data_IF_179560050906
#
_entry.id   IF_179560050906
#
_cell.length_a   1.000
_cell.length_b   1.000
_cell.length_c   1.000
_cell.angle_alpha   90.00
_cell.angle_beta   90.00
_cell.angle_gamma   90.00
#
_symmetry.space_group_name_H-M   'P 1'
#
loop_
_entity.id
_entity.type
_entity.pdbx_description
1 polymer ?
#
# COMPACT_ATOMS: atom_id res chain seq x y z
N UNK A 1 25.01 -11.67 -79.91
CA UNK A 1 23.15 -12.02 -79.58
C UNK A 1 23.78 -12.29 -78.21
N UNK A 2 25.09 -13.05 -77.44
CA UNK A 2 24.63 -13.60 -76.44
C UNK A 2 24.98 -12.22 -75.04
N UNK A 3 25.77 -11.07 -75.90
CA UNK A 3 26.08 -9.90 -74.71
C UNK A 3 24.55 -9.06 -74.50
N UNK A 4 23.81 -9.21 -75.60
CA UNK A 4 22.27 -8.45 -75.57
C UNK A 4 21.81 -9.22 -74.17
N UNK A 5 21.84 -10.60 -74.57
CA UNK A 5 20.89 -11.20 -73.71
C UNK A 5 20.77 -10.89 -71.94
N UNK A 6 22.57 -10.94 -71.96
CA UNK A 6 22.82 -10.48 -70.39
C UNK A 6 22.35 -9.04 -69.93
N UNK A 7 22.18 -8.08 -70.55
CA UNK A 7 22.03 -6.80 -70.40
C UNK A 7 20.59 -7.13 -70.11
N UNK A 8 19.92 -7.79 -70.79
CA UNK A 8 18.55 -7.57 -70.63
C UNK A 8 18.08 -8.56 -69.32
N UNK A 9 18.89 -9.62 -68.97
CA UNK A 9 18.34 -10.05 -67.79
C UNK A 9 19.34 -9.31 -66.36
N UNK A 10 20.10 -8.65 -66.45
CA UNK A 10 20.41 -8.18 -65.75
C UNK A 10 19.50 -6.69 -65.52
N UNK A 11 18.96 -6.29 -66.71
CA UNK A 11 18.01 -4.83 -66.28
C UNK A 11 16.33 -5.56 -65.67
N UNK A 12 16.00 -6.76 -66.20
CA UNK A 12 15.08 -7.64 -65.70
C UNK A 12 15.24 -8.15 -63.88
N UNK A 13 16.68 -8.51 -63.33
CA UNK A 13 16.96 -8.48 -61.84
C UNK A 13 16.37 -6.91 -61.49
N UNK A 14 17.16 -5.89 -61.79
CA UNK A 14 16.82 -4.64 -60.79
C UNK A 14 15.62 -3.78 -61.15
N UNK A 15 14.32 -4.21 -61.90
CA UNK A 15 13.05 -4.56 -61.59
C UNK A 15 12.32 -5.19 -60.14
N UNK A 16 13.20 -6.12 -59.91
CA UNK A 16 12.27 -6.39 -59.00
C UNK A 16 12.33 -6.13 -57.35
N UNK A 17 12.73 -5.36 -57.31
CA UNK A 17 13.54 -4.58 -56.51
C UNK A 17 12.81 -3.53 -55.67
N UNK A 18 11.38 -3.06 -56.35
CA UNK A 18 10.58 -1.79 -56.46
C UNK A 18 9.26 -2.58 -56.01
N UNK A 19 8.75 -3.78 -54.82
CA UNK A 19 7.97 -4.31 -54.25
C UNK A 19 7.97 -3.77 -52.96
N UNK A 20 6.90 -2.74 -52.98
CA UNK A 20 6.09 -2.75 -51.62
C UNK A 20 6.95 -2.64 -50.29
N UNK A 21 7.36 -1.04 -50.22
CA UNK A 21 7.99 -0.91 -49.08
C UNK A 21 6.86 0.72 -48.91
N UNK A 22 6.12 1.07 -49.50
CA UNK A 22 4.90 2.28 -49.47
C UNK A 22 3.77 2.29 -48.49
N UNK A 23 3.43 0.56 -48.31
CA UNK A 23 2.28 0.74 -47.61
C UNK A 23 2.70 0.04 -46.44
N UNK A 24 3.73 -0.17 -45.65
CA UNK A 24 4.71 -1.01 -44.64
C UNK A 24 4.25 -0.52 -43.33
N UNK A 25 3.80 0.76 -43.49
CA UNK A 25 3.35 1.67 -42.10
C UNK A 25 2.26 1.36 -42.05
N UNK A 26 1.16 0.90 -43.13
CA UNK A 26 -0.38 1.23 -43.41
C UNK A 26 -0.87 0.02 -43.17
N UNK A 27 -0.12 -1.47 -43.70
CA UNK A 27 -0.64 -2.48 -43.26
C UNK A 27 -0.28 -2.57 -41.87
N UNK A 28 0.94 -2.45 -41.01
CA UNK A 28 1.24 -2.87 -39.78
C UNK A 28 0.43 -1.99 -38.59
N UNK A 29 -0.63 -0.71 -38.88
CA UNK A 29 -1.45 -0.18 -38.13
C UNK A 29 -2.52 -1.28 -38.07
N UNK A 30 -2.43 -2.16 -36.56
CA UNK A 30 -3.67 -2.82 -36.35
C UNK A 30 -4.81 -2.14 -36.28
N UNK A 31 -5.60 -2.15 -37.00
CA UNK A 31 -7.32 -1.98 -36.96
C UNK A 31 -7.86 -2.04 -36.19
N UNK A 32 -7.43 -3.34 -34.77
CA UNK A 32 -7.75 -3.34 -33.56
C UNK A 32 -7.08 -2.44 -32.57
N UNK A 33 -6.27 -1.78 -32.93
CA UNK A 33 -5.32 -0.41 -31.84
C UNK A 33 -5.67 0.17 -31.44
N UNK A 34 -6.46 0.83 -30.39
CA UNK A 34 -7.32 1.44 -30.01
C UNK A 34 -6.21 2.65 -29.70
N UNK A 35 -6.16 3.83 -31.32
CA UNK A 35 -5.45 4.72 -31.03
C UNK A 35 -5.17 5.81 -29.99
N UNK A 36 -6.51 5.84 -28.87
CA UNK A 36 -6.02 6.39 -27.88
C UNK A 36 -6.88 5.66 -26.87
N UNK A 37 -6.10 5.44 -25.81
CA UNK A 37 -6.88 4.91 -24.39
C UNK A 37 -7.57 6.12 -23.56
N UNK A 38 -9.07 6.19 -23.38
CA UNK A 38 -9.25 7.13 -22.20
C UNK A 38 -8.57 6.73 -20.78
N UNK A 39 -8.39 7.87 -19.98
CA UNK A 39 -7.70 7.74 -19.12
C UNK A 39 -8.38 7.21 -17.94
N UNK A 40 -10.09 7.49 -18.58
CA UNK A 40 -11.22 6.76 -17.13
C UNK A 40 -10.77 5.32 -17.37
N UNK A 41 -10.57 4.81 -18.98
CA UNK A 41 -10.21 3.13 -19.26
C UNK A 41 -9.35 2.58 -18.18
N UNK A 42 -8.59 2.63 -17.93
CA UNK A 42 -7.44 2.33 -16.59
C UNK A 42 -7.46 2.80 -15.10
N UNK A 43 -8.26 3.48 -14.82
CA UNK A 43 -8.47 3.73 -13.63
C UNK A 43 -8.77 2.73 -12.43
N UNK A 44 -10.10 1.65 -12.95
CA UNK A 44 -10.42 0.94 -12.27
C UNK A 44 -9.65 -0.42 -12.31
N UNK A 45 -9.09 -0.94 -13.16
CA UNK A 45 -7.80 -1.71 -13.02
C UNK A 45 -6.82 -1.55 -12.45
N UNK A 46 -6.01 -0.52 -12.35
CA UNK A 46 -5.13 0.33 -11.30
C UNK A 46 -5.41 -0.11 -9.81
N UNK A 47 -6.70 0.52 -9.54
CA UNK A 47 -7.31 0.71 -8.13
C UNK A 47 -7.67 -0.99 -7.51
N UNK A 48 -8.05 -1.36 -8.37
CA UNK A 48 -8.52 -2.65 -8.33
C UNK A 48 -7.33 -3.93 -7.80
N UNK A 49 -6.50 -3.54 -8.86
CA UNK A 49 -5.10 -4.30 -9.12
C UNK A 49 -4.59 -4.12 -7.76
N UNK A 50 -3.70 -2.85 -7.82
CA UNK A 50 -3.22 -2.27 -6.27
C UNK A 50 -3.66 -2.70 -4.43
N UNK A 51 -5.09 -2.60 -4.81
CA UNK A 51 -5.69 -2.65 -3.44
C UNK A 51 -5.52 -4.30 -3.18
N UNK A 52 -6.14 -5.06 -4.46
CA UNK A 52 -6.22 -6.37 -3.83
C UNK A 52 -4.87 -7.15 -3.82
N UNK A 53 -3.76 -6.51 -4.57
CA UNK A 53 -2.39 -7.18 -3.86
C UNK A 53 -1.87 -6.63 -2.21
N UNK A 54 -2.22 -5.21 -2.15
CA UNK A 54 -1.82 -4.58 -0.82
C UNK A 54 -2.77 -5.45 -0.14
N UNK A 55 -3.69 -6.00 0.49
CA UNK A 55 -4.47 -6.37 0.94
C UNK A 55 -4.17 -7.85 1.09
N UNK A 56 -3.68 -8.68 0.10
CA UNK A 56 -3.11 -9.97 0.29
C UNK A 56 -1.84 -9.64 0.96
N UNK A 57 -0.82 -8.89 0.42
CA UNK A 57 0.42 -8.52 1.23
C UNK A 57 0.07 -8.14 2.79
N UNK A 58 -0.84 -7.48 2.90
CA UNK A 58 -1.24 -7.38 4.76
C UNK A 58 -1.31 -8.52 5.19
N UNK A 59 -2.56 -9.21 4.57
CA UNK A 59 -2.44 -10.44 5.13
C UNK A 59 -1.57 -11.47 5.72
N UNK A 60 -0.12 -11.80 4.83
CA UNK A 60 0.71 -12.62 4.19
C UNK A 60 1.67 -12.26 4.58
N UNK A 61 1.94 -10.63 4.67
CA UNK A 61 2.84 -10.41 5.31
C UNK A 61 3.37 -9.63 6.46
N UNK A 62 2.28 -8.28 6.31
CA UNK A 62 2.22 -7.33 7.45
C UNK A 62 1.99 -7.96 8.53
N UNK A 63 1.08 -8.70 8.68
CA UNK A 63 0.48 -9.75 9.95
C UNK A 63 0.93 -10.08 10.79
N UNK A 64 2.41 -11.10 9.55
CA UNK A 64 3.27 -11.62 10.77
C UNK A 64 4.46 -10.71 10.95
N UNK A 65 4.35 -9.87 10.41
CA UNK A 65 5.39 -8.62 11.01
C UNK A 65 5.61 -8.26 11.78
N UNK A 66 4.40 -7.73 12.05
CA UNK A 66 3.60 -6.68 13.54
C UNK A 66 2.71 -7.44 14.17
N UNK A 67 3.15 -8.92 13.99
CA UNK A 67 2.20 -9.77 15.48
C UNK A 67 0.98 -9.69 15.62
N UNK A 68 0.18 -9.74 14.30
CA UNK A 68 -1.00 -9.37 14.33
C UNK A 68 -1.76 -10.91 14.21
N UNK A 69 -1.23 -11.72 13.32
CA UNK A 69 -1.14 -13.30 13.58
C UNK A 69 0.53 -14.03 13.47
N UNK A 70 0.43 -15.53 13.60
CA UNK A 70 1.43 -16.53 13.53
C UNK A 70 1.24 -17.43 12.92
N UNK A 71 2.23 -18.28 11.74
CA UNK A 71 1.74 -19.41 10.96
C UNK A 71 1.37 -20.40 12.77
N UNK A 72 0.84 -21.51 12.23
CA UNK A 72 0.21 -22.54 13.68
C UNK A 72 0.27 -23.57 12.83
N UNK A 73 0.68 -24.93 12.86
CA UNK A 73 2.01 -24.89 13.87
C UNK A 73 3.34 -24.22 13.71
N UNK A 74 4.17 -24.19 14.31
CA UNK A 74 5.37 -23.43 13.65
C UNK A 74 6.13 -23.76 12.67
N UNK A 75 7.19 -23.02 12.46
CA UNK A 75 7.93 -23.67 11.08
C UNK A 75 9.05 -22.95 11.91
N UNK A 76 10.49 -24.14 11.22
CA UNK A 76 11.55 -23.12 11.63
C UNK A 76 11.69 -21.75 10.35
N UNK A 77 11.40 -20.53 11.46
CA UNK A 77 11.68 -19.23 10.54
C UNK A 77 10.30 -18.76 10.17
N UNK A 78 10.54 -17.88 9.34
CA UNK A 78 9.12 -17.07 8.90
C UNK A 78 8.81 -15.87 9.74
N UNK A 79 8.66 -14.99 8.76
CA UNK A 79 8.01 -13.22 9.07
C UNK A 79 7.81 -13.09 10.41
N UNK A 80 6.71 -13.85 11.75
CA UNK A 80 6.21 -13.40 12.58
C UNK A 80 7.97 -14.06 13.71
N UNK A 81 8.92 -14.38 13.20
CA UNK A 81 10.20 -14.53 13.84
C UNK A 81 11.55 -13.99 13.41
N UNK A 82 11.00 -13.08 12.31
CA UNK A 82 11.79 -11.91 11.79
C UNK A 82 13.11 -12.37 10.73
N UNK A 83 12.81 -13.58 10.18
CA UNK A 83 12.98 -14.52 9.41
C UNK A 83 12.89 -13.88 7.98
N UNK A 84 13.17 -12.51 7.30
CA UNK A 84 12.99 -12.34 5.83
C UNK A 84 13.51 -13.04 4.62
N UNK A 85 12.69 -14.14 3.97
CA UNK A 85 13.03 -14.61 2.40
C UNK A 85 13.88 -13.52 1.46
N UNK A 86 14.78 -13.73 0.82
CA UNK A 86 15.13 -13.05 -0.51
C UNK A 86 14.28 -12.78 -1.01
N UNK A 87 12.95 -13.03 -1.39
CA UNK A 87 12.32 -13.04 -2.86
C UNK A 87 11.08 -12.82 -1.86
N UNK A 88 10.83 -11.94 -0.80
CA UNK A 88 9.84 -11.87 -0.15
C UNK A 88 8.94 -10.05 -0.59
N UNK A 89 9.76 -9.51 -1.46
CA UNK A 89 9.72 -8.24 -2.16
C UNK A 89 9.44 -8.64 -3.66
N UNK A 90 9.13 -9.51 -4.40
CA UNK A 90 9.30 -9.62 -5.46
C UNK A 90 7.50 -9.39 -6.11
N UNK A 91 6.91 -9.95 -5.37
CA UNK A 91 5.35 -9.69 -5.71
C UNK A 91 5.01 -8.27 -5.81
N UNK A 92 5.61 -7.50 -4.82
CA UNK A 92 5.38 -6.36 -4.70
C UNK A 92 5.82 -5.27 -6.00
N UNK A 93 7.08 -5.28 -6.20
CA UNK A 93 8.12 -4.97 -6.81
C UNK A 93 7.60 -5.20 -8.51
N UNK A 94 7.15 -6.41 -8.83
CA UNK A 94 6.38 -6.76 -9.84
C UNK A 94 5.14 -6.24 -10.29
N UNK A 95 4.08 -6.27 -8.93
CA UNK A 95 2.89 -5.67 -9.66
C UNK A 95 2.92 -3.98 -9.33
N UNK A 96 3.75 -3.18 -8.77
CA UNK A 96 3.59 -1.57 -8.71
C UNK A 96 4.17 -1.42 -9.56
N UNK A 97 5.58 -2.20 -10.53
CA UNK A 97 5.76 -1.44 -12.03
C UNK A 97 5.01 -1.98 -13.38
N UNK A 98 3.80 -2.83 -12.59
CA UNK A 98 3.00 -3.22 -13.76
C UNK A 98 1.72 -2.46 -13.80
N UNK A 99 1.42 -1.47 -12.74
CA UNK A 99 0.23 -1.03 -12.72
C UNK A 99 0.86 0.37 -12.65
N UNK A 100 2.14 0.60 -12.26
CA UNK A 100 2.81 1.96 -12.79
C UNK A 100 2.87 2.36 -14.03
N UNK A 101 3.40 1.11 -15.04
CA UNK A 101 2.81 1.62 -16.59
C UNK A 101 1.64 1.85 -17.22
N UNK A 102 0.04 1.37 -16.31
CA UNK A 102 -0.84 2.04 -16.86
C UNK A 102 -1.10 3.19 -16.17
N UNK A 103 -0.38 3.70 -14.99
CA UNK A 103 -0.63 5.13 -14.16
C UNK A 103 -0.07 6.13 -15.51
N UNK A 104 0.81 5.60 -15.93
CA UNK A 104 1.72 6.74 -16.82
C UNK A 104 1.23 6.63 -18.19
N UNK A 105 0.29 5.72 -18.82
CA UNK A 105 -0.44 5.67 -19.61
C UNK A 105 -1.99 6.51 -19.28
N UNK A 106 -2.15 6.89 -18.05
CA UNK A 106 -3.54 7.23 -17.89
C UNK A 106 -3.52 8.79 -17.72
N UNK A 107 -1.83 8.73 -16.98
CA UNK A 107 -1.27 10.51 -16.70
C UNK A 107 -1.51 10.60 -18.68
N UNK A 108 -0.67 10.15 -19.64
CA UNK A 108 -0.10 10.32 -20.78
C UNK A 108 -1.50 11.06 -21.67
N UNK A 109 -2.71 10.10 -21.48
CA UNK A 109 -4.11 9.89 -21.97
C UNK A 109 -4.34 11.67 -21.27
N UNK A 110 -4.74 12.00 -20.35
CA UNK A 110 -5.35 12.59 -19.41
C UNK A 110 -4.77 14.07 -19.81
N UNK A 111 -3.62 14.09 -20.01
CA UNK A 111 -2.48 15.67 -20.39
C UNK A 111 -2.76 15.54 -21.97
N UNK A 112 -2.99 14.60 -22.73
CA UNK A 112 -3.68 14.62 -24.38
C UNK A 112 -4.85 15.10 -24.51
N UNK A 113 -5.43 15.07 -23.83
CA UNK A 113 -7.28 15.23 -23.27
C UNK A 113 -7.50 16.56 -23.03
N UNK A 114 -6.62 16.63 -22.20
CA UNK A 114 -6.71 18.53 -21.05
C UNK A 114 -7.43 18.30 -20.09
N UNK A 115 -7.56 16.80 -19.41
CA UNK A 115 -8.37 16.32 -18.30
C UNK A 115 -7.88 16.63 -17.55
N UNK A 116 -7.98 17.61 -16.60
CA UNK A 116 -7.27 17.70 -14.96
C UNK A 116 -7.85 16.93 -14.14
N UNK A 117 -9.18 16.50 -14.18
CA UNK A 117 -9.39 15.25 -12.74
C UNK A 117 -8.90 14.48 -13.39
N UNK A 118 -8.80 14.01 -14.27
CA UNK A 118 -8.10 12.60 -14.62
C UNK A 118 -6.27 12.68 -14.39
N UNK A 119 -5.96 13.87 -14.79
CA UNK A 119 -4.52 14.08 -14.63
C UNK A 119 -4.05 14.04 -12.93
N UNK A 120 -4.98 14.64 -12.07
CA UNK A 120 -4.90 15.09 -10.49
C UNK A 120 -5.19 13.29 -10.53
N UNK A 121 -6.41 12.71 -10.34
CA UNK A 121 -6.12 11.32 -10.20
C UNK A 121 -5.03 10.03 -10.24
N UNK A 122 -4.30 9.90 -11.74
CA UNK A 122 -3.19 9.94 -11.83
C UNK A 122 -1.98 9.73 -11.09
N UNK A 123 -1.55 11.71 -11.19
CA UNK A 123 -0.82 11.70 -9.72
C UNK A 123 -0.70 10.92 -8.69
N UNK A 124 -2.08 11.15 -8.06
CA UNK A 124 -2.53 10.77 -6.75
C UNK A 124 -2.22 8.90 -6.94
N UNK A 125 -2.55 8.51 -7.39
CA UNK A 125 -2.26 6.51 -7.69
C UNK A 125 -0.98 6.95 -8.35
N UNK A 126 -0.01 7.61 -8.82
CA UNK A 126 1.40 7.30 -8.55
C UNK A 126 2.29 7.60 -7.51
N UNK A 127 1.78 8.65 -6.44
CA UNK A 127 2.23 8.74 -5.24
C UNK A 127 1.62 7.56 -4.15
N UNK A 128 0.36 6.93 -4.35
CA UNK A 128 -0.06 5.99 -3.37
C UNK A 128 1.01 4.94 -3.91
N UNK A 129 1.81 4.23 -5.32
CA UNK A 129 2.42 3.28 -5.51
C UNK A 129 3.55 3.09 -5.25
N UNK A 130 4.02 4.28 -6.16
CA UNK A 130 5.63 5.01 -5.29
C UNK A 130 5.94 5.06 -3.62
N UNK A 131 5.38 5.75 -3.09
CA UNK A 131 5.43 5.36 -1.83
C UNK A 131 5.06 4.13 -0.75
N UNK A 132 4.53 2.83 -1.54
CA UNK A 132 4.65 1.80 -1.37
C UNK A 132 5.29 1.22 -1.73
N UNK A 133 6.16 1.25 -2.55
CA UNK A 133 7.28 0.77 -3.19
C UNK A 133 8.56 1.01 -2.84
N UNK A 134 8.53 2.17 -2.30
CA UNK A 134 9.69 2.90 -2.05
C UNK A 134 10.25 2.72 -0.78
N UNK A 135 8.80 2.59 0.06
CA UNK A 135 8.93 2.44 1.86
C UNK A 135 9.37 0.64 1.86
N UNK A 136 9.21 -0.25 0.85
CA UNK A 136 9.87 -1.12 1.57
C UNK A 136 11.11 -1.47 1.00
N UNK A 137 11.43 -1.17 -0.26
CA UNK A 137 12.69 -1.26 -0.61
C UNK A 137 13.80 -0.23 -1.00
N UNK A 138 13.79 1.30 -0.54
CA UNK A 138 14.71 3.03 -0.08
C UNK A 138 14.68 2.61 -1.94
N UNK A 139 15.28 3.42 -2.73
CA UNK A 139 15.76 4.19 -3.45
C UNK A 139 15.09 2.92 -4.51
N UNK A 140 14.30 3.30 -5.42
CA UNK A 140 13.89 2.42 -6.71
C UNK A 140 13.51 3.50 -8.12
N UNK A 141 13.75 2.65 -9.31
CA UNK A 141 12.91 3.26 -10.21
C UNK A 141 12.50 4.24 -10.75
N UNK A 142 12.59 5.00 -10.47
CA UNK A 142 11.30 6.18 -10.75
C UNK A 142 11.45 7.27 -12.21
N UNK A 143 12.23 7.46 -12.36
CA UNK A 143 12.59 9.07 -13.49
C UNK A 143 12.58 8.10 -14.99
N UNK A 144 13.08 6.93 -14.61
CA UNK A 144 13.25 6.22 -16.68
C UNK A 144 12.53 4.75 -15.90
N UNK A 145 11.79 4.71 -15.20
CA UNK A 145 11.07 3.33 -14.70
C UNK A 145 10.01 3.36 -16.50
N UNK A 146 9.19 2.43 -16.40
CA UNK A 146 8.08 2.33 -17.42
C UNK A 146 8.63 2.52 -18.92
N UNK A 147 9.25 3.37 -19.29
CA UNK A 147 9.65 3.46 -20.41
C UNK A 147 10.50 3.01 -21.55
N UNK A 148 10.34 1.74 -21.33
CA UNK A 148 10.49 0.91 -23.00
C UNK A 148 10.72 0.89 -23.88
N UNK A 149 9.73 1.48 -24.59
CA UNK A 149 8.94 2.28 -25.55
C UNK A 149 10.08 3.61 -26.08
N UNK A 150 10.57 4.28 -25.12
CA UNK A 150 11.64 5.73 -25.25
C UNK A 150 13.07 4.94 -25.61
N UNK A 151 13.30 3.42 -25.61
CA UNK A 151 14.68 2.33 -25.54
C UNK A 151 15.05 2.34 -23.99
N UNK A 152 14.38 2.80 -23.04
CA UNK A 152 15.19 2.28 -21.21
C UNK A 152 14.79 1.18 -20.93
N UNK A 153 15.28 0.15 -21.10
CA UNK A 153 15.24 -1.33 -20.76
C UNK A 153 15.61 -1.47 -19.56
N UNK A 154 16.79 -0.42 -18.74
CA UNK A 154 17.62 -1.01 -17.63
C UNK A 154 17.51 0.54 -17.15
N UNK A 155 16.68 0.72 -16.39
CA UNK A 155 16.27 2.10 -15.32
C UNK A 155 17.06 2.70 -14.39
N UNK A 156 17.79 3.63 -14.45
CA UNK A 156 18.74 3.91 -13.17
C UNK A 156 17.41 4.03 -11.66
N UNK A 157 18.16 3.72 -10.73
CA UNK A 157 17.47 3.85 -9.27
C UNK A 157 17.48 5.68 -9.14
N UNK A 158 16.18 6.17 -8.12
CA UNK A 158 16.27 7.31 -7.86
C UNK A 158 16.73 7.24 -6.58
N UNK A 159 16.82 8.03 -5.03
CA UNK A 159 16.83 8.07 -4.33
C UNK A 159 15.87 8.21 -3.60
N UNK A 160 15.37 7.58 -2.31
CA UNK A 160 14.09 7.98 -2.17
C UNK A 160 14.22 9.44 -1.27
N UNK A 161 15.03 10.19 -1.27
CA UNK A 161 14.39 11.31 -0.84
C UNK A 161 14.00 12.15 -2.36
N UNK A 162 14.30 11.93 -3.41
CA UNK A 162 13.99 12.41 -5.06
C UNK A 162 12.69 12.11 -4.83
N UNK A 163 12.39 10.55 -5.12
CA UNK A 163 10.98 10.05 -4.96
C UNK A 163 10.25 10.91 -3.84
N UNK A 164 10.45 10.95 -2.96
CA UNK A 164 9.72 12.07 -1.88
C UNK A 164 9.30 13.16 -2.05
N UNK A 165 10.55 13.78 -2.42
CA UNK A 165 10.20 15.02 -3.23
C UNK A 165 9.20 15.04 -4.16
N UNK A 166 9.06 13.90 -5.26
CA UNK A 166 9.02 14.22 -6.34
C UNK A 166 7.19 13.70 -6.22
N UNK A 167 6.84 12.84 -5.43
CA UNK A 167 5.41 13.06 -5.40
C UNK A 167 4.73 13.66 -4.24
N UNK A 168 5.61 14.38 -3.15
CA UNK A 168 4.94 14.94 -2.44
C UNK A 168 4.50 16.26 -3.34
N UNK A 169 5.23 16.98 -4.49
CA UNK A 169 4.80 17.83 -5.16
C UNK A 169 4.02 17.50 -6.33
N UNK A 170 3.41 15.77 -6.73
CA UNK A 170 2.85 15.68 -7.61
C UNK A 170 1.42 15.41 -6.76
N UNK A 171 1.33 15.07 -5.33
CA UNK A 171 -0.23 15.51 -4.77
C UNK A 171 -0.36 17.13 -4.54
N UNK A 172 0.35 17.39 -4.10
CA UNK A 172 0.55 19.25 -3.94
C UNK A 172 -0.08 20.07 -5.46
N UNK A 173 0.17 19.40 -6.54
CA UNK A 173 0.22 19.84 -7.87
C UNK A 173 -1.09 19.32 -8.49
N UNK A 174 -1.56 18.17 -7.95
CA UNK A 174 -2.67 17.12 -7.88
C UNK A 174 -4.06 17.82 -7.12
N UNK A 175 -4.12 18.35 -5.92
CA UNK A 175 -5.07 19.51 -5.20
C UNK A 175 -5.62 20.61 -5.87
N UNK A 176 -4.34 21.36 -6.60
CA UNK A 176 -4.76 22.38 -7.27
C UNK A 176 -5.32 21.91 -8.82
N UNK A 177 -5.45 20.80 -9.43
CA UNK A 177 -5.62 20.71 -10.53
C UNK A 177 -7.17 20.33 -10.27
N UNK A 178 -7.79 19.29 -9.23
CA UNK A 178 -9.17 18.99 -8.99
C UNK A 178 -10.39 20.24 -9.53
N UNK A 179 -10.50 20.29 -10.43
CA UNK A 179 -12.18 21.02 -10.36
C UNK A 179 -13.48 19.99 -10.17
N UNK A 180 -14.31 20.47 -9.14
CA UNK A 180 -15.24 19.82 -8.66
C UNK A 180 -16.38 20.46 -9.47
N UNK A 181 -16.29 21.05 -10.19
CA UNK A 181 -17.39 21.74 -11.04
C UNK A 181 -17.43 21.28 -12.18
N UNK A 182 -16.14 20.67 -12.78
CA UNK A 182 -16.33 19.74 -13.72
C UNK A 182 -16.27 18.46 -13.59
N UNK A 183 -17.36 17.38 -14.17
CA UNK A 183 -17.12 16.10 -13.48
C UNK A 183 -16.32 15.29 -14.16
N UNK A 184 -15.98 14.04 -13.67
CA UNK A 184 -15.10 12.67 -14.21
C UNK A 184 -16.36 11.81 -15.41
N UNK A 185 -15.73 12.39 -16.64
CA UNK A 185 -16.75 12.00 -17.64
C UNK A 185 -17.02 10.35 -18.53
N UNK A 186 -15.71 9.51 -18.33
CA UNK A 186 -15.59 8.45 -18.40
C UNK A 186 -16.50 7.37 -17.25
N UNK A 187 -16.63 5.79 -17.59
CA UNK A 187 -16.97 5.11 -16.98
C UNK A 187 -16.64 5.14 -15.09
N UNK A 188 -17.75 5.33 -14.13
CA UNK A 188 -17.42 5.41 -12.69
C UNK A 188 -16.52 4.65 -12.52
N UNK A 189 -15.98 5.40 -12.01
CA UNK A 189 -14.60 4.58 -11.07
C UNK A 189 -15.06 3.85 -9.86
N UNK A 190 -14.43 2.45 -8.86
CA UNK A 190 -14.49 2.09 -7.96
C UNK A 190 -14.59 2.11 -7.22
N UNK A 191 -14.20 3.11 -6.69
CA UNK A 191 -13.18 3.70 -5.12
C UNK A 191 -14.38 5.05 -4.78
N UNK A 192 -14.42 5.88 -5.54
CA UNK A 192 -15.35 6.85 -5.29
C UNK A 192 -16.56 7.10 -6.55
N UNK A 193 -16.86 6.45 -7.45
CA UNK A 193 -18.14 6.70 -8.54
C UNK A 193 -17.92 8.18 -8.70
N UNK A 194 -16.65 8.89 -9.25
CA UNK A 194 -16.50 9.88 -9.48
C UNK A 194 -16.76 11.08 -9.47
N UNK A 195 -17.00 10.69 -8.02
CA UNK A 195 -16.53 11.83 -6.75
C UNK A 195 -15.75 12.79 -6.82
N UNK A 196 -15.48 13.72 -7.92
CA UNK A 196 -14.52 14.73 -7.40
C UNK A 196 -13.64 15.60 -6.09
N UNK A 197 -14.80 15.71 -5.08
CA UNK A 197 -14.74 16.27 -4.31
C UNK A 197 -13.96 14.83 -3.49
N UNK A 198 -14.02 13.72 -3.55
CA UNK A 198 -13.70 12.56 -2.92
C UNK A 198 -12.38 12.63 -3.49
N UNK A 199 -12.54 12.41 -4.14
CA UNK A 199 -10.75 12.26 -5.26
C UNK A 199 -10.11 13.27 -4.51
N UNK A 200 -10.62 14.84 -4.42
CA UNK A 200 -9.41 15.62 -3.46
C UNK A 200 -8.95 15.31 -2.15
N UNK A 201 -10.39 15.46 -1.55
CA UNK A 201 -10.25 14.50 0.06
C UNK A 201 -9.00 13.52 0.10
N UNK A 202 -9.38 12.31 -1.08
CA UNK A 202 -8.25 11.01 -1.07
C UNK A 202 -6.43 11.70 -1.30
N UNK A 203 -6.66 12.64 -1.92
CA UNK A 203 -4.94 13.04 -2.42
C UNK A 203 -4.70 13.75 -0.88
N UNK A 204 -5.45 14.51 -0.67
CA UNK A 204 -4.99 15.45 0.59
C UNK A 204 -4.83 14.82 1.61
N UNK A 205 -5.62 13.96 1.94
CA UNK A 205 -5.19 12.89 2.93
C UNK A 205 -3.89 11.99 3.07
N UNK A 206 -3.71 11.58 1.31
CA UNK A 206 -2.60 10.83 1.00
C UNK A 206 -1.35 11.54 1.23
N UNK A 207 -1.50 13.18 1.23
CA UNK A 207 -0.74 13.59 1.29
C UNK A 207 0.06 14.00 2.65
N UNK A 208 -1.04 14.39 3.74
CA UNK A 208 -0.84 14.41 5.34
C UNK A 208 0.19 13.05 5.73
N UNK A 209 -0.78 11.56 5.21
CA UNK A 209 0.20 10.41 5.64
C UNK A 209 1.38 10.46 4.85
N UNK A 210 1.73 10.78 3.94
CA UNK A 210 3.25 10.73 3.45
C UNK A 210 4.28 12.12 4.19
N UNK A 211 3.90 13.06 4.66
CA UNK A 211 4.14 13.89 4.90
C UNK A 211 4.51 13.68 6.59
N UNK A 212 3.62 12.95 7.22
CA UNK A 212 4.28 12.47 8.40
C UNK A 212 5.11 11.33 8.00
N UNK A 213 5.19 10.51 7.61
CA UNK A 213 6.09 9.40 6.96
C UNK A 213 7.45 9.82 6.94
N UNK A 214 7.76 10.92 6.41
CA UNK A 214 9.35 11.74 6.27
C UNK A 214 9.27 12.59 7.63
N UNK A 215 8.65 13.27 8.61
CA UNK A 215 8.63 13.96 9.40
C UNK A 215 9.77 13.65 10.12
N UNK A 216 10.72 12.86 10.18
CA UNK A 216 12.08 12.40 10.89
C UNK A 216 13.32 13.31 10.13
N UNK A 217 12.92 13.72 8.99
CA UNK A 217 13.63 14.92 8.08
C UNK A 217 13.61 15.75 8.63
N UNK A 218 14.38 16.75 8.71
CA UNK A 218 13.67 17.48 9.75
C UNK A 218 13.64 18.44 8.48
N UNK A 219 14.70 18.67 7.64
CA UNK A 219 14.90 19.37 6.47
C UNK A 219 13.33 19.26 4.98
N UNK A 220 12.21 18.52 5.80
CA UNK A 220 11.14 18.37 4.49
C UNK A 220 10.25 19.09 5.28
N UNK A 221 10.61 20.06 6.78
CA UNK A 221 9.68 20.52 7.24
C UNK A 221 8.17 19.89 7.18
N UNK A 222 7.84 18.93 7.84
CA UNK A 222 6.63 17.88 7.55
C UNK A 222 5.62 18.74 8.22
N UNK A 223 5.80 18.25 9.55
CA UNK A 223 5.13 19.02 10.88
C UNK A 223 4.40 20.92 10.63
N UNK A 224 5.19 21.21 9.80
CA UNK A 224 4.34 22.65 9.26
C UNK A 224 4.02 22.81 8.36
N UNK A 225 4.35 21.81 7.22
CA UNK A 225 3.04 21.37 6.31
C UNK A 225 1.64 20.64 6.74
N UNK A 226 1.97 20.35 7.50
CA UNK A 226 1.03 19.23 8.12
C UNK A 226 -0.11 20.15 8.70
N UNK A 227 0.65 21.27 9.85
CA UNK A 227 0.20 22.37 10.32
C UNK A 227 -0.89 23.50 9.17
N UNK A 228 -0.55 23.62 8.62
CA UNK A 228 -0.66 24.39 7.09
C UNK A 228 -2.16 23.29 6.43
N UNK A 229 -1.29 22.15 6.66
CA UNK A 229 -2.82 21.65 5.48
C UNK A 229 -4.06 21.53 6.79
N UNK A 230 -4.04 21.44 7.70
CA UNK A 230 -5.24 20.99 9.13
C UNK A 230 -5.75 22.48 9.41
N UNK A 231 -4.63 23.60 9.03
CA UNK A 231 -5.38 24.66 9.58
C UNK A 231 -6.27 25.73 7.86
N UNK A 232 -6.19 25.14 6.67
CA UNK A 232 -6.93 25.70 5.80
C UNK A 232 -7.42 24.36 5.03
N UNK A 233 -8.50 24.18 5.71
CA UNK A 233 -9.63 23.18 5.55
C UNK A 233 -10.24 22.97 4.15
N UNK A 234 -10.22 24.37 3.73
CA UNK A 234 -11.03 25.09 2.33
C UNK A 234 -10.03 24.52 1.53
N UNK A 235 -8.59 24.83 1.26
CA UNK A 235 -7.56 25.03 0.33
C UNK A 235 -7.26 23.03 0.38
N UNK A 236 -6.97 22.80 1.82
CA UNK A 236 -6.69 21.26 1.59
C UNK A 236 -7.51 19.85 2.35
N UNK A 237 -8.86 20.32 1.27
CA UNK A 237 -9.92 19.17 2.23
C UNK A 237 -9.54 18.00 2.13
N UNK A 238 -9.56 17.40 3.48
CA UNK A 238 -9.63 15.99 4.10
C UNK A 238 -10.43 14.72 4.54
N UNK A 239 -10.39 13.64 4.60
CA UNK A 239 -11.79 13.41 5.14
C UNK A 239 -12.02 13.35 6.42
N UNK A 240 -13.11 13.47 6.24
CA UNK A 240 -14.17 14.04 7.53
C UNK A 240 -15.06 12.76 8.20
N UNK A 241 -15.00 11.64 7.48
CA UNK A 241 -15.90 10.66 7.71
C UNK A 241 -15.28 9.04 6.82
N UNK A 242 -16.10 8.08 7.77
CA UNK A 242 -16.11 6.91 6.81
C UNK A 242 -16.28 6.87 6.05
N UNK A 243 -17.60 7.34 5.24
CA UNK A 243 -18.07 7.39 4.24
C UNK A 243 -17.32 8.38 3.10
N UNK A 244 -15.94 9.07 3.48
CA UNK A 244 -15.17 9.45 2.45
C UNK A 244 -13.92 8.41 2.25
N UNK A 245 -14.12 7.87 2.96
CA UNK A 245 -12.77 7.10 3.18
C UNK A 245 -12.43 6.38 1.90
N UNK A 246 -10.64 6.54 1.48
CA UNK A 246 -10.51 5.48 -0.07
C UNK A 246 -10.46 4.20 0.50
N UNK A 247 -11.81 3.43 0.24
CA UNK A 247 -12.02 1.89 0.81
C UNK A 247 -12.54 1.37 -0.34
N UNK A 248 -12.37 0.49 -0.89
CA UNK A 248 -12.81 -0.12 -2.40
C UNK A 248 -13.52 -1.39 -1.49
N UNK A 249 -14.86 -1.09 -2.16
CA UNK A 249 -15.95 -1.79 -1.40
C UNK A 249 -16.07 -2.74 -2.93
N UNK A 250 -15.97 -4.43 -2.61
CA UNK A 250 -15.63 -5.30 -3.29
C UNK A 250 -16.80 -6.10 -3.33
N UNK A 251 -17.69 -6.00 -4.26
CA UNK A 251 -19.09 -6.46 -4.07
C UNK A 251 -19.22 -8.13 -4.05
N UNK A 252 -18.72 -8.94 -5.01
CA UNK A 252 -18.79 -10.26 -5.57
C UNK A 252 -19.11 -10.36 -6.91
N UNK A 253 -19.74 -9.08 -7.79
CA UNK A 253 -20.05 -8.96 -9.13
C UNK A 253 -19.19 -9.12 -10.08
N UNK A 254 -19.27 -9.54 -11.39
CA UNK A 254 -18.19 -10.03 -12.38
C UNK A 254 -16.82 -9.94 -11.69
N UNK A 255 -15.29 -8.47 -12.62
CA UNK A 255 -14.82 -8.37 -12.07
C UNK A 255 -14.13 -7.77 -10.43
N UNK A 256 -14.92 -7.66 -10.00
CA UNK A 256 -14.93 -6.99 -8.47
C UNK A 256 -15.16 -8.22 -7.13
N UNK A 257 -14.60 -9.08 -7.36
CA UNK A 257 -14.39 -10.31 -6.42
C UNK A 257 -13.45 -10.53 -5.21
N UNK A 258 -13.43 -11.13 -4.01
CA UNK A 258 -12.43 -11.27 -3.44
C UNK A 258 -11.41 -11.82 -3.93
N UNK A 259 -9.90 -11.09 -3.62
CA UNK A 259 -8.66 -11.60 -4.16
C UNK A 259 -8.25 -12.98 -3.10
N UNK A 260 -9.56 -13.43 -2.40
CA UNK A 260 -9.04 -14.70 -2.08
C UNK A 260 -10.14 -15.87 -2.77
N UNK A 261 -9.30 -15.82 -4.03
CA UNK A 261 -10.56 -17.31 -4.34
C UNK A 261 -11.30 -18.47 -3.39
N UNK A 262 -10.55 -19.00 -2.70
CA UNK A 262 -11.14 -19.44 -1.13
C UNK A 262 -11.03 -18.76 0.18
N UNK A 263 -12.08 -18.54 0.71
CA UNK A 263 -12.24 -17.28 1.37
C UNK A 263 -11.25 -18.03 2.81
N UNK A 264 -11.65 -19.40 3.09
CA UNK A 264 -10.74 -20.60 3.96
C UNK A 264 -9.29 -20.20 3.89
N UNK A 265 -8.82 -20.16 3.20
CA UNK A 265 -7.27 -19.67 3.31
C UNK A 265 -6.72 -18.33 3.68
N UNK A 266 -7.52 -17.69 3.85
CA UNK A 266 -7.52 -16.30 5.01
C UNK A 266 -6.75 -16.99 6.08
N UNK A 267 -7.31 -18.02 7.03
CA UNK A 267 -6.80 -18.32 8.39
C UNK A 267 -6.60 -19.86 8.54
N UNK A 268 -6.10 -20.01 6.78
CA UNK A 268 -5.36 -21.33 6.98
C UNK A 268 -4.12 -21.22 7.82
N UNK A 269 -3.71 -22.41 8.62
CA UNK A 269 -2.11 -22.75 9.06
C UNK A 269 -1.91 -21.46 9.73
N UNK A 270 -2.90 -20.41 10.26
CA UNK A 270 -2.35 -19.38 11.51
C UNK A 270 -3.43 -18.89 13.15
N UNK A 271 -2.82 -18.17 13.38
CA UNK A 271 -3.73 -18.34 14.79
C UNK A 271 -3.11 -16.52 15.27
N UNK A 272 -4.32 -16.09 15.73
CA UNK A 272 -3.71 -14.53 16.13
C UNK A 272 -2.45 -14.85 17.20
N UNK A 273 -2.20 -13.50 17.24
CA UNK A 273 -1.01 -13.24 18.26
C UNK A 273 -1.64 -13.01 19.59
N UNK A 274 -0.69 -13.38 20.66
CA UNK A 274 -1.51 -12.14 21.81
C UNK A 274 -1.46 -11.36 22.14
N UNK A 275 -0.40 -10.39 21.98
CA UNK A 275 -0.57 -9.17 21.91
C UNK A 275 -1.22 -8.69 21.17
N UNK A 276 -1.86 -8.82 19.83
CA UNK A 276 -2.95 -8.64 19.15
C UNK A 276 -4.52 -8.02 19.57
N UNK A 277 -4.11 -10.17 20.26
CA UNK A 277 -5.73 -10.41 20.85
C UNK A 277 -5.69 -9.63 22.35
N UNK A 278 -5.01 -9.44 23.01
CA UNK A 278 -4.82 -9.33 24.33
C UNK A 278 -5.40 -7.80 24.93
N UNK A 279 -4.99 -7.46 24.18
CA UNK A 279 -5.13 -5.70 23.46
C UNK A 279 -6.40 -5.38 23.70
N UNK A 280 -6.77 -5.89 22.62
CA UNK A 280 -8.47 -6.20 22.12
C UNK A 280 -9.42 -6.47 23.21
N UNK A 281 -9.08 -7.47 24.16
CA UNK A 281 -9.76 -7.87 25.47
C UNK A 281 -9.68 -6.88 26.45
N UNK A 282 -8.37 -5.91 26.71
CA UNK A 282 -8.63 -5.16 27.63
C UNK A 282 -9.15 -4.10 27.89
N UNK A 283 -9.11 -3.40 26.33
CA UNK A 283 -10.51 -2.88 25.66
C UNK A 283 -11.79 -3.01 26.22
N UNK A 284 -12.08 -4.62 26.19
CA UNK A 284 -13.20 -4.87 25.45
C UNK A 284 -13.83 -4.50 24.15
N UNK A 285 -12.90 -4.39 23.53
CA UNK A 285 -12.93 -3.95 22.55
C UNK A 285 -13.72 -4.94 21.60
N UNK A 286 -15.21 -3.50 20.73
CA UNK A 286 -16.37 -4.90 20.13
C UNK A 286 -15.69 -4.89 18.51
N UNK A 287 -14.52 -5.17 17.84
CA UNK A 287 -14.08 -5.38 16.74
C UNK A 287 -13.51 -6.79 16.75
N UNK A 288 -13.48 -7.29 18.38
CA UNK A 288 -13.19 -8.95 18.26
C UNK A 288 -13.60 -9.68 17.51
N UNK A 289 -15.25 -10.14 17.34
CA UNK A 289 -15.94 -11.19 16.74
C UNK A 289 -15.89 -10.69 15.30
N UNK A 290 -15.56 -9.54 14.99
CA UNK A 290 -15.40 -9.03 13.30
C UNK A 290 -14.21 -9.49 12.68
N UNK A 291 -12.88 -9.48 13.87
CA UNK A 291 -11.78 -9.94 13.50
C UNK A 291 -11.23 -11.42 13.65
N UNK A 292 -12.03 -11.92 14.75
CA UNK A 292 -11.17 -13.30 15.27
C UNK A 292 -12.54 -13.97 15.97
N UNK A 293 -11.84 -15.53 15.86
CA UNK A 293 -12.68 -16.62 16.44
C UNK A 293 -12.28 -16.60 17.70
N UNK A 294 -13.68 -17.18 18.12
CA UNK A 294 -13.13 -17.75 20.30
C UNK A 294 -11.97 -18.90 19.62
N UNK A 295 -11.20 -18.97 20.93
CA UNK A 295 -10.12 -20.36 20.82
C UNK A 295 -11.12 -20.99 21.50
N UNK A 296 -10.53 -22.31 21.80
CA UNK A 296 -10.85 -23.55 22.90
C UNK A 296 -10.35 -24.26 23.69
N UNK A 297 -10.36 -24.60 24.80
CA UNK A 297 -9.63 -25.95 25.45
C UNK A 297 -9.86 -27.23 24.88
N UNK A 298 -8.77 -28.07 25.40
CA UNK A 298 -8.70 -29.51 24.52
C UNK A 298 -10.34 -30.17 24.59
N UNK A 299 -11.16 -29.74 25.46
CA UNK A 299 -12.18 -30.44 24.79
C UNK A 299 -13.33 -29.99 24.48
N UNK A 300 -13.28 -29.01 23.84
CA UNK A 300 -13.79 -27.77 22.58
C UNK A 300 -14.88 -27.14 23.50
N UNK A 301 -14.45 -26.93 24.80
CA UNK A 301 -14.66 -25.58 25.23
C UNK A 301 -14.47 -24.16 24.69
N UNK A 302 -15.52 -23.00 24.86
CA UNK A 302 -15.65 -21.99 24.47
C UNK A 302 -14.59 -21.42 25.68
N UNK A 303 -13.37 -20.44 25.32
CA UNK A 303 -12.38 -19.79 26.63
C UNK A 303 -12.69 -18.53 26.34
N UNK A 304 -13.29 -18.13 24.82
CA UNK A 304 -12.85 -16.40 25.10
C UNK A 304 -11.52 -16.29 23.83
N UNK A 305 -11.33 -15.36 23.61
CA UNK A 305 -10.57 -15.07 22.58
C UNK A 305 -8.94 -15.33 23.49
N UNK A 306 -8.20 -15.51 22.97
CA UNK A 306 -7.04 -16.32 22.79
C UNK A 306 -5.82 -16.51 21.77
N UNK A 307 -4.57 -15.91 22.14
CA UNK A 307 -3.43 -15.91 20.92
C UNK A 307 -2.23 -16.74 21.39
N UNK A 308 -1.38 -16.50 20.61
CA UNK A 308 -0.26 -17.51 20.67
C UNK A 308 0.88 -16.39 20.89
N UNK A 309 1.57 -17.03 21.98
CA UNK A 309 2.96 -15.45 22.05
C UNK A 309 3.73 -15.66 21.09
N UNK A 310 4.17 -14.43 20.49
CA UNK A 310 4.87 -14.09 19.93
C UNK A 310 5.90 -14.48 19.60
N UNK A 311 6.43 -15.00 18.68
CA UNK A 311 7.83 -15.34 18.11
C UNK A 311 8.11 -16.98 19.06
N UNK A 312 6.89 -17.74 19.25
CA UNK A 312 7.17 -18.78 19.69
C UNK A 312 7.54 -19.95 18.74
N UNK A 313 8.41 -20.60 19.67
CA UNK A 313 9.34 -22.02 18.68
C UNK A 313 9.05 -23.50 19.67
N UNK A 314 8.90 -24.23 18.85
CA UNK A 314 9.10 -26.09 18.79
C UNK A 314 7.02 -26.26 19.16
N UNK A 315 6.97 -27.49 19.16
CA UNK A 315 5.71 -28.16 18.73
C UNK A 315 4.49 -27.35 19.75
N UNK A 316 2.93 -27.42 18.74
CA UNK A 316 1.99 -26.88 18.84
C UNK A 316 1.48 -27.62 19.95
N UNK A 317 1.98 -28.70 20.58
CA UNK A 317 1.46 -29.58 21.54
C UNK A 317 1.62 -28.91 22.72
N UNK A 318 2.69 -27.73 22.77
CA UNK A 318 2.90 -27.06 24.16
C UNK A 318 1.87 -25.92 24.86
N UNK A 319 0.74 -25.91 23.75
CA UNK A 319 -0.11 -24.96 24.12
C UNK A 319 -1.54 -26.40 24.41
N UNK A 320 -2.02 -25.85 25.87
CA UNK A 320 -3.05 -26.52 26.49
C UNK A 320 -4.37 -25.96 25.70
N UNK A 321 -4.40 -25.42 24.46
CA UNK A 321 -5.90 -25.26 23.53
C UNK A 321 -5.65 -24.77 22.30
N UNK A 322 -6.47 -24.22 21.89
CA UNK A 322 -7.12 -23.74 20.19
C UNK A 322 -6.84 -22.61 20.59
N UNK A 323 -6.13 -21.66 19.96
CA UNK A 323 -5.95 -20.22 19.90
C UNK A 323 -6.92 -19.67 18.72
N UNK A 324 -7.18 -18.58 19.06
CA UNK A 324 -8.11 -17.78 18.32
C UNK A 324 -7.41 -17.81 17.17
N UNK A 325 -8.27 -17.66 15.73
CA UNK A 325 -7.58 -17.26 14.67
C UNK A 325 -8.50 -16.08 13.66
N UNK A 326 -8.34 -15.78 12.74
CA UNK A 326 -8.85 -14.75 11.58
C UNK A 326 -10.06 -15.22 11.16
N UNK A 327 -10.80 -13.92 11.20
CA UNK A 327 -12.36 -14.24 10.62
C UNK A 327 -12.54 -14.14 8.95
N UNK A 328 -12.97 -15.36 8.52
CA UNK A 328 -13.11 -15.32 6.73
C UNK A 328 -14.09 -14.38 6.52
N UNK A 329 -15.16 -13.71 7.19
CA UNK A 329 -16.37 -12.60 6.72
C UNK A 329 -15.40 -11.79 6.46
N UNK A 330 -14.15 -11.44 6.73
CA UNK A 330 -13.45 -10.13 5.94
C UNK A 330 -13.01 -10.24 4.92
N UNK A 331 -12.88 -11.30 4.42
CA UNK A 331 -12.31 -11.36 2.49
C UNK A 331 -13.78 -12.61 2.08
N UNK A 332 -15.05 -12.55 2.45
CA UNK A 332 -15.75 -13.17 1.97
C UNK A 332 -16.55 -11.91 1.52
N UNK A 333 -17.12 -12.45 -0.07
CA UNK A 333 -18.08 -11.33 -0.98
C UNK A 333 -19.13 -11.01 0.05
N UNK A 334 -19.58 -9.91 0.06
CA UNK A 334 -18.84 -8.42 -0.21
C UNK A 334 -17.93 -8.59 1.09
N UNK A 335 -17.08 -7.17 0.68
CA UNK A 335 -16.00 -7.23 1.69
C UNK A 335 -15.54 -5.68 0.98
N UNK A 336 -14.66 -5.37 2.24
CA UNK A 336 -14.01 -3.66 1.96
C UNK A 336 -12.63 -4.35 1.65
N UNK A 337 -11.61 -3.20 1.12
CA UNK A 337 -10.17 -3.31 0.88
C UNK A 337 -9.83 -2.16 1.53
N UNK A 338 -9.13 -1.93 2.37
CA UNK A 338 -8.37 -0.58 2.79
C UNK A 338 -7.23 -0.06 2.37
N UNK A 339 -7.46 1.19 1.62
CA UNK A 339 -6.27 1.86 1.10
C UNK A 339 -5.90 3.21 1.66
N UNK A 340 -6.56 4.21 2.54
CA UNK A 340 -7.15 5.64 3.28
C UNK A 340 -7.97 5.28 4.31
N UNK A 341 -8.30 4.96 5.61
CA UNK A 341 -9.41 5.28 5.92
C UNK A 341 -9.00 6.13 6.83
N UNK A 342 -10.18 6.98 6.95
CA UNK A 342 -10.29 8.44 7.99
C UNK A 342 -9.43 8.16 9.23
N UNK A 343 -10.23 6.90 10.26
CA UNK A 343 -9.74 6.81 11.00
C UNK A 343 -8.15 7.12 11.29
N UNK A 344 -7.10 6.79 10.33
CA UNK A 344 -6.13 7.64 10.08
C UNK A 344 -5.96 8.81 10.22
N UNK A 345 -6.51 9.62 9.32
CA UNK A 345 -6.46 10.89 9.43
C UNK A 345 -6.09 11.71 10.90
N UNK A 346 -7.12 11.37 11.69
CA UNK A 346 -7.57 11.74 12.78
C UNK A 346 -6.25 10.92 13.65
N UNK A 347 -5.81 10.19 13.55
CA UNK A 347 -4.93 9.59 14.37
C UNK A 347 -3.23 10.26 13.82
N UNK A 348 -3.44 11.03 12.23
CA UNK A 348 -2.33 11.71 12.01
C UNK A 348 -2.55 13.19 12.96
N UNK A 349 -3.98 13.70 13.08
CA UNK A 349 -4.23 15.06 13.32
C UNK A 349 -3.86 15.24 15.05
N UNK A 350 -4.16 13.68 15.67
CA UNK A 350 -3.61 13.42 17.02
C UNK A 350 -2.03 13.72 17.02
N UNK A 351 -1.19 12.76 16.24
CA UNK A 351 0.40 13.22 16.63
C UNK A 351 0.56 14.86 16.52
N UNK A 352 0.06 15.46 15.55
CA UNK A 352 0.52 16.84 15.33
C UNK A 352 -0.03 17.79 16.17
N UNK A 353 -1.31 17.46 17.24
CA UNK A 353 -1.24 17.94 18.04
C UNK A 353 -0.75 17.45 19.57
N UNK A 354 -0.43 16.25 19.96
CA UNK A 354 0.37 15.78 20.88
C UNK A 354 2.08 16.67 20.70
N UNK A 355 2.40 16.77 19.21
CA UNK A 355 3.73 17.34 19.30
C UNK A 355 3.34 18.70 19.49
N UNK A 356 2.66 19.32 19.72
CA UNK A 356 2.83 20.98 20.36
C UNK A 356 2.37 21.89 19.25
N UNK A 357 1.73 21.29 17.68
CA UNK A 357 1.95 22.11 16.48
C UNK A 357 0.26 22.65 16.84
N UNK A 358 -0.41 21.90 16.35
CA UNK A 358 -2.08 22.39 16.12
C UNK A 358 -2.99 21.34 16.36
N UNK A 359 -4.24 21.67 17.45
CA UNK A 359 -5.32 21.03 17.15
C UNK A 359 -5.24 20.48 18.38
N UNK A 360 -6.22 19.58 18.72
CA UNK A 360 -6.71 18.92 20.25
C UNK A 360 -6.26 17.25 20.41
N UNK A 361 -5.20 17.24 21.15
CA UNK A 361 -4.57 15.60 20.39
C UNK A 361 -5.98 14.16 21.15
N UNK A 362 -6.35 14.83 22.11
CA UNK A 362 -7.58 13.77 23.04
C UNK A 362 -8.87 13.57 21.85
N UNK A 363 -9.06 15.18 21.40
CA UNK A 363 -10.24 15.06 20.54
C UNK A 363 -9.90 14.13 19.51
N UNK A 364 -8.99 14.08 18.65
CA UNK A 364 -8.98 13.93 17.34
C UNK A 364 -8.42 12.22 17.64
N UNK A 365 -7.68 11.65 19.15
CA UNK A 365 -7.24 10.45 19.20
C UNK A 365 -9.22 9.90 19.78
N UNK A 366 -10.15 10.65 19.82
CA UNK A 366 -11.25 9.98 20.18
C UNK A 366 -11.72 9.35 19.04
N UNK A 367 -11.68 10.42 18.32
CA UNK A 367 -12.34 10.40 16.89
C UNK A 367 -12.12 9.39 15.72
N UNK A 368 -10.29 9.28 16.05
CA UNK A 368 -10.07 8.08 15.40
C UNK A 368 -10.13 6.78 15.79
N UNK A 369 -10.20 6.72 16.81
CA UNK A 369 -10.55 5.12 17.95
C UNK A 369 -12.44 5.04 17.26
N UNK A 370 -13.12 5.85 17.73
CA UNK A 370 -14.59 5.73 17.25
C UNK A 370 -14.43 5.21 15.44
N UNK A 371 -14.14 6.01 14.69
CA UNK A 371 -14.17 5.73 13.62
C UNK A 371 -13.46 4.62 13.04
N UNK A 372 -12.23 3.70 13.35
CA UNK A 372 -11.69 2.54 13.42
C UNK A 372 -12.63 1.41 13.96
N UNK A 373 -13.48 2.01 14.83
CA UNK A 373 -14.51 0.55 15.63
C UNK A 373 -15.37 0.80 14.49
N UNK A 374 -15.99 1.91 14.55
CA UNK A 374 -17.37 2.06 12.87
C UNK A 374 -16.90 1.37 11.63
N UNK A 375 -16.49 2.08 11.34
CA UNK A 375 -15.39 1.63 9.87
C UNK A 375 -15.43 0.00 9.98
N UNK A 376 -15.66 -1.22 10.55
CA UNK A 376 -15.67 -2.55 10.44
C UNK A 376 -16.86 -3.03 10.83
N UNK A 377 -18.02 -2.02 10.72
CA UNK A 377 -19.19 -1.95 11.16
C UNK A 377 -19.66 -2.70 12.47
N UNK A 378 -18.52 -2.00 13.97
CA UNK A 378 -18.85 -2.20 15.02
C UNK A 378 -19.34 -1.29 15.76
N UNK A 379 -20.20 -1.34 16.62
CA UNK A 379 -20.58 0.11 17.46
C UNK A 379 -19.71 0.38 18.93
N UNK A 380 -19.32 1.31 18.80
CA UNK A 380 -18.35 1.23 20.34
C UNK A 380 -19.34 1.83 20.99
N UNK A 381 -19.57 1.47 22.44
CA UNK A 381 -20.34 1.63 23.44
C UNK A 381 -20.06 2.88 23.67
N UNK A 382 -20.91 3.49 24.75
CA UNK A 382 -20.84 4.83 25.68
C UNK A 382 -19.51 5.41 26.35
N UNK A 383 -19.82 4.05 27.13
CA UNK A 383 -18.38 3.91 28.26
C UNK A 383 -16.76 3.31 27.99
N UNK A 384 -17.14 3.06 26.28
CA UNK A 384 -15.68 2.51 26.25
C UNK A 384 -14.46 3.85 26.53
N UNK A 385 -14.38 4.75 26.10
CA UNK A 385 -13.42 5.56 27.42
C UNK A 385 -13.32 5.87 28.81
N UNK A 386 -14.31 4.73 29.14
CA UNK A 386 -14.17 4.67 30.83
C UNK A 386 -13.46 3.81 31.12
N UNK A 387 -13.15 2.87 30.17
CA UNK A 387 -11.86 1.81 30.27
C UNK A 387 -10.14 2.42 30.12
N UNK A 388 -10.10 2.48 31.77
CA UNK A 388 -8.01 3.43 31.39
C UNK A 388 -7.02 3.19 30.29
N UNK A 389 -7.42 1.66 30.01
CA UNK A 389 -6.84 0.90 29.01
C UNK A 389 -6.78 1.69 27.74
N UNK A 390 -8.09 1.94 27.15
CA UNK A 390 -8.84 2.83 25.90
C UNK A 390 -8.50 4.33 26.21
N UNK A 391 -8.66 4.82 26.70
CA UNK A 391 -8.29 6.34 27.09
C UNK A 391 -7.35 6.94 26.51
N UNK A 392 -7.11 8.10 26.13
CA UNK A 392 -6.13 8.77 26.01
C UNK A 392 -5.76 9.11 26.83
N UNK A 393 -4.13 8.97 27.50
CA UNK A 393 -3.05 9.36 28.21
C UNK A 393 -2.33 10.53 28.39
N UNK A 394 -2.40 10.91 27.20
CA UNK A 394 -1.60 12.11 26.68
C UNK A 394 -0.11 11.98 26.20
N UNK A 395 0.16 10.36 25.63
CA UNK A 395 1.19 10.13 25.10
C UNK A 395 0.60 9.45 23.64
N UNK A 396 2.31 9.91 22.86
CA UNK A 396 2.65 9.23 21.82
C UNK A 396 2.47 7.79 21.72
N UNK A 397 2.89 7.10 22.80
CA UNK A 397 2.37 5.74 22.56
C UNK A 397 1.18 5.36 22.59
N UNK A 398 -0.05 5.52 23.49
CA UNK A 398 -1.49 5.36 23.27
C UNK A 398 -1.72 5.57 22.04
N UNK A 399 -1.39 6.87 21.03
CA UNK A 399 -2.25 7.54 19.87
C UNK A 399 -1.22 5.84 19.12
N UNK A 400 -0.22 5.82 19.32
CA UNK A 400 0.56 4.80 17.82
C UNK A 400 -0.13 3.43 18.44
N UNK A 401 -0.65 2.83 19.55
CA UNK A 401 -1.01 1.64 19.66
C UNK A 401 -2.86 1.67 19.68
N UNK A 402 -3.55 2.73 19.93
CA UNK A 402 -4.75 2.44 18.77
C UNK A 402 -4.47 3.10 17.09
N UNK A 403 -3.33 3.72 16.65
CA UNK A 403 -3.29 4.06 15.88
C UNK A 403 -2.68 2.99 15.07
N UNK A 404 -2.06 1.56 15.34
CA UNK A 404 -1.65 0.63 14.94
C UNK A 404 -3.38 -0.61 14.85
N UNK A 405 -4.06 -0.78 15.34
CA UNK A 405 -5.49 -1.07 15.51
C UNK A 405 -6.34 -0.88 14.16
N UNK A 406 -6.38 0.49 13.89
CA UNK A 406 -6.64 1.25 12.79
C UNK A 406 -6.06 0.90 11.31
N UNK A 407 -4.73 1.08 11.46
CA UNK A 407 -4.09 0.39 10.41
C UNK A 407 -4.28 -1.53 9.73
N UNK A 408 -4.62 -1.88 10.99
CA UNK A 408 -5.25 -3.56 10.77
C UNK A 408 -5.64 -3.42 9.08
N UNK A 409 -5.57 -4.48 8.57
CA UNK A 409 -5.59 -4.81 6.90
C UNK A 409 -5.04 -3.57 6.40
N UNK A 410 -4.53 -2.55 5.88
CA UNK A 410 -4.30 -1.18 5.52
C UNK A 410 -2.77 -1.60 5.33
N UNK A 411 -2.53 -2.75 3.82
CA UNK A 411 -1.50 -2.86 3.53
C UNK A 411 -0.17 -3.22 4.13
N UNK A 412 0.79 -2.41 4.49
CA UNK A 412 1.94 -2.39 5.45
C UNK A 412 2.06 -1.15 6.01
N UNK A 413 1.18 -0.17 6.43
CA UNK A 413 1.24 0.91 7.05
C UNK A 413 1.53 0.74 8.57
N UNK A 414 0.90 -0.35 9.57
CA UNK A 414 1.22 -0.76 10.68
C UNK A 414 3.17 -1.03 10.46
N UNK A 415 3.73 -1.82 9.72
CA UNK A 415 5.32 -1.64 9.70
C UNK A 415 5.62 -0.67 9.56
N UNK A 416 5.17 0.29 8.58
CA UNK A 416 5.99 1.74 8.38
C UNK A 416 6.05 2.52 9.14
N UNK A 417 4.96 2.47 10.07
CA UNK A 417 4.93 3.05 11.20
C UNK A 417 5.53 2.73 12.82
N UNK A 418 5.55 1.88 12.81
CA UNK A 418 6.47 1.22 13.38
C UNK A 418 7.60 1.06 13.57
N UNK A 419 8.41 1.19 12.02
CA UNK A 419 9.58 1.66 11.56
C UNK A 419 9.74 3.56 11.76
N UNK A 420 9.14 4.39 11.73
CA UNK A 420 9.01 5.49 12.15
C UNK A 420 9.12 5.96 13.18
N UNK A 421 8.31 5.43 14.23
CA UNK A 421 8.34 5.61 15.38
C UNK A 421 9.15 4.77 16.70
N UNK A 422 9.09 3.47 16.20
CA UNK A 422 9.18 2.50 17.52
C UNK A 422 8.04 2.01 17.92
N UNK A 423 7.18 1.93 17.80
CA UNK A 423 5.69 2.09 18.59
C UNK A 423 4.95 1.18 17.74
N UNK A 424 3.82 0.42 17.74
CA UNK A 424 3.92 0.09 19.14
C UNK A 424 4.95 -0.90 20.16
N UNK A 425 5.15 -0.95 21.10
CA UNK A 425 6.35 -1.98 21.78
C UNK A 425 5.87 -3.00 21.43
N UNK A 426 5.98 -3.98 20.53
CA UNK A 426 6.48 -4.98 20.49
C UNK A 426 6.88 -6.35 20.78
N UNK A 427 6.63 -7.14 21.82
CA UNK A 427 7.05 -8.56 22.52
C UNK A 427 8.46 -8.87 22.24
N UNK A 428 9.08 -9.20 21.87
CA UNK A 428 10.76 -10.15 21.60
C UNK A 428 10.30 -11.48 22.43
N UNK A 429 11.22 -12.01 21.88
CA UNK A 429 11.38 -13.58 23.02
C UNK A 429 12.95 -13.67 22.22
N UNK A 430 13.51 -14.68 23.23
CA UNK A 430 14.94 -15.19 22.64
C UNK A 430 14.80 -16.26 21.33
N UNK A 431 13.44 -16.33 20.90
CA UNK A 431 13.19 -17.82 19.61
C UNK A 431 13.21 -16.60 18.43
N UNK A 432 13.07 -15.57 18.64
CA UNK A 432 13.58 -14.84 17.58
C UNK A 432 14.60 -14.24 16.54
N UNK A 433 14.66 -14.70 15.47
CA UNK A 433 15.60 -15.01 14.48
C UNK A 433 15.81 -12.71 14.21
N UNK A 434 17.11 -12.81 13.45
CA UNK A 434 17.37 -11.21 13.15
C UNK A 434 17.52 -10.46 14.46
N UNK A 435 18.29 -11.01 15.57
CA UNK A 435 18.43 -10.75 16.86
C UNK A 435 17.43 -10.04 17.50
N UNK A 436 16.18 -10.21 17.08
CA UNK A 436 14.99 -9.87 17.27
C UNK A 436 14.29 -7.99 16.98
N UNK A 437 15.39 -8.00 16.32
CA UNK A 437 14.98 -7.12 15.53
C UNK A 437 14.43 -7.09 14.29
N UNK A 438 13.71 -6.06 14.11
CA UNK A 438 12.14 -5.86 13.31
C UNK A 438 12.85 -5.24 12.03
N UNK A 439 12.62 -5.85 10.64
CA UNK A 439 13.47 -6.08 8.87
C UNK A 439 12.94 -4.27 8.92
N UNK A 440 13.88 -3.56 8.83
CA UNK A 440 13.71 -2.05 7.64
C UNK A 440 13.25 -1.91 6.58
N UNK A 441 13.58 -2.86 5.93
CA UNK A 441 13.60 -2.74 4.27
C UNK A 441 13.32 -4.39 3.19
N UNK A 442 13.12 -4.60 2.26
CA UNK A 442 13.00 -5.82 1.85
C UNK A 442 13.96 -6.05 1.03
N UNK A 443 15.05 -6.89 1.00
CA UNK A 443 15.91 -7.03 -0.49
C UNK A 443 15.41 -6.55 -1.86
N UNK A 444 16.24 -5.87 -2.51
CA UNK A 444 16.01 -6.11 -3.65
C UNK A 444 15.95 -7.47 -4.68
N UNK A 445 14.96 -7.97 -5.36
CA UNK A 445 14.66 -8.88 -6.46
C UNK A 445 16.02 -9.31 -6.82
N UNK A 446 16.25 -10.19 -7.33
CA UNK A 446 17.25 -11.53 -7.76
C UNK A 446 17.36 -10.97 -9.36
N UNK A 447 16.16 -10.94 -9.93
CA UNK A 447 16.64 -10.23 -10.93
C UNK A 447 17.14 -8.82 -11.79
N UNK A 448 16.77 -7.94 -11.01
CA UNK A 448 17.83 -6.68 -10.89
C UNK A 448 19.49 -6.69 -10.90
N UNK A 449 19.34 -7.76 -9.38
CA UNK A 449 20.85 -8.11 -9.85
C UNK A 449 21.60 -9.20 -11.09
N UNK A 450 20.65 -9.44 -11.20
CA UNK A 450 21.42 -10.44 -12.62
C UNK A 450 20.88 -9.43 -13.82
N UNK A 451 19.44 -8.48 -14.38
CA UNK A 451 19.37 -8.11 -15.45
C UNK A 451 19.85 -6.34 -15.32
N UNK A 452 19.97 -6.08 -13.86
CA UNK A 452 20.07 -4.39 -14.01
C UNK A 452 21.17 -3.70 -13.13
N UNK A 453 22.21 -4.64 -13.30
CA UNK A 453 23.08 -4.91 -12.64
C UNK A 453 24.18 -3.93 -11.86
N UNK A 454 24.38 -3.06 -13.21
CA UNK A 454 24.89 -1.82 -12.70
C UNK A 454 24.06 -0.53 -12.16
N UNK A 455 22.99 -0.66 -12.63
CA UNK A 455 22.04 0.21 -11.65
C UNK A 455 21.94 -0.38 -10.30
N UNK A 456 21.61 -1.57 -10.25
CA UNK A 456 21.92 -2.06 -8.99
C UNK A 456 22.51 -1.98 -7.83
N UNK A 457 23.93 -1.73 -8.46
CA UNK A 457 25.26 -1.53 -7.56
C UNK A 457 25.08 -0.07 -7.08
N UNK A 458 24.64 0.71 -7.79
CA UNK A 458 24.84 2.29 -7.82
C UNK A 458 23.49 2.26 -6.50
N UNK A 459 22.16 1.71 -6.56
CA UNK A 459 21.24 1.59 -5.51
C UNK A 459 21.78 1.43 -4.52
N UNK A 460 22.57 -0.01 -4.21
CA UNK A 460 23.40 -0.70 -2.90
C UNK A 460 24.14 0.89 -2.97
N UNK A 461 24.89 1.29 -3.69
CA UNK A 461 25.86 2.47 -3.19
C UNK A 461 25.29 3.86 -2.30
N UNK A 462 23.65 3.83 -2.93
CA UNK A 462 23.08 4.91 -2.23
C UNK A 462 22.65 4.57 -0.22
N UNK A 463 22.46 3.29 -0.47
CA UNK A 463 22.10 3.05 1.18
C UNK A 463 22.95 2.04 1.89
N UNK A 464 24.36 1.81 1.62
CA UNK A 464 25.22 1.23 1.81
C UNK A 464 25.37 -0.40 1.94
N UNK A 465 24.49 -0.72 2.28
CA UNK A 465 23.73 -2.64 1.70
C UNK A 465 22.47 -2.97 1.72
N UNK A 466 22.52 -4.24 0.59
CA UNK A 466 21.21 -4.41 0.48
C UNK A 466 20.82 -5.31 1.66
N UNK A 467 21.02 -5.10 2.95
CA UNK A 467 20.81 -6.06 3.84
C UNK A 467 18.89 -5.33 4.60
N UNK A 468 18.30 -6.52 5.19
CA UNK A 468 17.33 -6.32 5.43
C UNK A 468 17.51 -4.92 6.66
N UNK A 469 18.14 -5.10 7.46
CA UNK A 469 18.36 -4.00 8.64
C UNK A 469 19.01 -2.65 8.28
N UNK A 470 19.42 -2.48 7.00
CA UNK A 470 19.68 -1.00 6.35
C UNK A 470 18.18 -0.45 6.68
N UNK A 471 18.19 0.98 7.38
CA UNK A 471 17.61 1.89 7.30
C UNK A 471 17.21 2.22 5.95
N UNK A 472 15.85 2.67 5.22
CA UNK A 472 16.12 4.04 4.56
C UNK A 472 15.42 5.17 4.78
N UNK A 473 15.47 6.11 3.80
CA UNK A 473 16.02 7.29 4.06
C UNK A 473 15.56 7.79 5.07
N UNK A 474 13.95 7.72 5.30
CA UNK A 474 12.84 8.22 5.99
C UNK A 474 13.08 7.97 7.92
N UNK A 475 13.60 6.38 7.62
CA UNK A 475 13.55 6.11 8.78
C UNK A 475 14.75 6.14 9.95
N UNK A 476 15.62 7.00 9.55
CA UNK A 476 16.96 7.67 10.13
C UNK A 476 16.59 9.25 10.85
#
# INVERSE_FOLDING_TARGET
MKKITYIAACLSLFMLNTACTGDFEEINEDPNRIAQISPGTLINPIIYGMASHNASRSASTNFDLMQVTLPFPSVSGGLHRYDVSPNIGNSSWNTSYKWLANIREMRMAAEASGDNNYLAAALTLNAWVYSNLTDQFGPVPMTEAVRAEDGILYPAYDSQELIYETILNDLETANQLYDTDAGMIYASDILFNNDVEKWKKFTNSLHMRLLLRVSNRTETNAFQKLTTMINNPEEYPVFESNAESAILQVTGVGANVSPWGRPQDFRLNVKMASFFIDNLNDWNDPRRPLIATTGTDLDNNNIGYIGIPSGYDGPDSQFEYNASTLQILQVTNPMQIFILPYSEVEFIKAEVAQRGFTGDAEEHYNKGVKAAIEQVKATMSEDYFDNTAAQYDGTLEQIMLQKYYALYFVDYQQWFEFRRTGLPELPTTPAMLNNGIMPSRFPYPSDQQIYNLSNYQDAVQMIGEDDINTKVWWDN
#
